data_IF_347387265544
#
_entry.id   IF_347387265544
#
_cell.length_a   1.000
_cell.length_b   1.000
_cell.length_c   1.000
_cell.angle_alpha   90.00
_cell.angle_beta   90.00
_cell.angle_gamma   90.00
#
_symmetry.space_group_name_H-M   'P 1'
#
loop_
_entity.id
_entity.type
_entity.pdbx_description
1 polymer ?
#
# COMPACT_ATOMS: atom_id res chain seq x y z
N UNK A 1 22.47 -3.93 11.95
CA UNK A 1 21.60 -2.86 11.48
C UNK A 1 22.05 -3.88 9.53
N UNK A 2 21.02 -4.13 8.69
CA UNK A 2 21.26 -4.51 7.56
C UNK A 2 20.82 -3.34 6.38
N UNK A 3 21.52 -3.16 5.41
CA UNK A 3 21.38 -1.94 4.69
C UNK A 3 21.38 -2.43 3.39
N UNK A 4 19.98 -2.12 2.34
CA UNK A 4 19.88 -2.52 0.79
C UNK A 4 20.05 -1.06 0.22
N UNK A 5 21.19 -0.49 -0.10
CA UNK A 5 21.67 0.60 -1.08
C UNK A 5 20.94 0.78 -2.34
N UNK A 6 20.60 -0.59 -2.76
CA UNK A 6 20.10 -0.36 -4.27
C UNK A 6 19.04 -0.81 -4.56
N UNK A 7 17.74 -1.36 -3.85
CA UNK A 7 17.11 -2.16 -3.76
C UNK A 7 16.81 -3.61 -4.99
N UNK A 8 17.95 -3.67 -4.73
CA UNK A 8 18.13 -4.76 -5.68
C UNK A 8 18.95 -6.37 -4.71
N UNK A 9 17.30 -6.72 -4.60
CA UNK A 9 17.48 -8.29 -4.26
C UNK A 9 18.54 -9.65 -4.44
N UNK A 10 19.15 -9.14 -5.69
CA UNK A 10 20.06 -9.91 -6.61
C UNK A 10 21.57 -9.01 -6.70
N UNK A 11 21.94 -8.20 -5.32
CA UNK A 11 22.85 -7.54 -5.03
C UNK A 11 23.16 -7.87 -3.31
N UNK A 12 24.20 -7.58 -2.82
CA UNK A 12 24.73 -7.82 -1.60
C UNK A 12 24.44 -9.66 -0.73
N UNK A 13 24.75 -9.95 0.01
CA UNK A 13 23.98 -10.71 0.42
C UNK A 13 22.35 -10.85 0.46
N UNK A 14 22.21 -11.46 -0.10
CA UNK A 14 19.94 -11.22 -0.30
C UNK A 14 19.72 -9.91 -0.25
N UNK A 15 19.69 -9.07 -0.87
CA UNK A 15 19.22 -8.40 -0.94
C UNK A 15 20.23 -7.09 -0.05
N UNK A 16 20.61 -7.26 1.56
CA UNK A 16 21.62 -6.65 1.74
C UNK A 16 23.04 -6.16 1.51
N UNK A 17 23.24 -4.99 0.90
CA UNK A 17 24.70 -4.72 0.23
C UNK A 17 25.76 -4.28 2.07
N UNK A 18 25.17 -4.04 3.15
CA UNK A 18 25.63 -3.95 3.95
C UNK A 18 25.48 -4.42 4.88
N UNK A 19 26.51 -4.42 6.25
CA UNK A 19 25.60 -4.74 7.58
C UNK A 19 26.51 -4.06 8.77
N UNK A 20 26.33 -3.13 9.30
CA UNK A 20 26.38 -2.59 10.57
C UNK A 20 26.07 -2.54 11.84
N UNK A 21 26.66 -3.16 12.84
CA UNK A 21 26.43 -3.48 14.16
C UNK A 21 27.50 -3.17 15.11
N UNK A 22 27.17 -3.15 16.40
CA UNK A 22 27.84 -2.58 17.24
C UNK A 22 27.68 -3.91 18.38
N UNK A 23 28.82 -4.46 19.03
CA UNK A 23 29.08 -5.28 19.73
C UNK A 23 29.65 -5.38 21.03
N UNK A 24 29.33 -5.41 22.11
CA UNK A 24 29.96 -5.55 23.85
C UNK A 24 31.15 -7.07 23.84
N UNK A 25 31.98 -6.63 23.96
CA UNK A 25 32.83 -7.75 24.66
C UNK A 25 33.99 -7.47 25.39
N UNK A 26 33.44 -7.88 26.64
CA UNK A 26 34.45 -7.74 27.49
C UNK A 26 34.06 -6.21 28.57
N UNK A 27 32.80 -5.91 28.12
CA UNK A 27 32.42 -4.32 28.41
C UNK A 27 32.56 -3.23 27.74
N UNK A 28 33.18 -3.68 26.66
CA UNK A 28 33.29 -2.77 25.94
C UNK A 28 32.87 -2.75 24.52
N UNK A 29 32.33 -1.60 24.02
CA UNK A 29 31.50 -1.20 22.52
C UNK A 29 32.46 -1.17 21.69
N UNK A 30 32.64 -1.92 20.22
CA UNK A 30 32.98 -1.53 18.66
C UNK A 30 31.86 -1.90 17.73
N UNK A 31 32.02 -0.79 17.05
CA UNK A 31 31.22 -0.75 16.09
C UNK A 31 31.85 -1.21 14.75
N UNK A 32 31.32 -1.72 14.03
CA UNK A 32 31.78 -2.37 12.52
C UNK A 32 31.04 -2.52 11.43
N UNK A 33 31.20 -2.10 10.40
CA UNK A 33 30.71 -1.90 9.21
C UNK A 33 31.16 -2.57 7.97
N UNK A 34 30.65 -3.71 7.55
CA UNK A 34 31.19 -4.63 6.50
C UNK A 34 30.33 -4.11 5.38
N UNK A 35 30.56 -4.37 3.93
CA UNK A 35 30.08 -4.31 2.82
C UNK A 35 29.85 -6.55 2.76
N UNK A 36 28.97 -6.37 1.87
CA UNK A 36 28.24 -7.91 1.63
C UNK A 36 28.20 -8.13 0.14
N UNK A 37 28.79 -9.62 -0.12
CA UNK A 37 28.60 -10.38 -1.19
C UNK A 37 27.54 -11.08 -1.68
N UNK A 38 26.93 -11.02 -2.50
CA UNK A 38 25.86 -12.19 -3.06
C UNK A 38 26.39 -13.73 -2.76
N UNK A 39 28.09 -13.77 -2.80
CA UNK A 39 28.06 -15.25 -2.17
C UNK A 39 28.62 -15.35 -0.74
N UNK A 40 28.02 -14.47 0.54
CA UNK A 40 28.38 -14.42 1.54
C UNK A 40 29.65 -13.92 1.64
N UNK A 41 30.53 -13.31 0.50
CA UNK A 41 31.86 -12.35 0.88
C UNK A 41 31.27 -11.69 1.59
N UNK A 42 32.24 -10.98 3.09
CA UNK A 42 32.15 -9.54 3.55
C UNK A 42 33.36 -8.97 3.53
N UNK A 43 33.34 -7.96 3.77
CA UNK A 43 34.91 -6.63 3.73
C UNK A 43 34.53 -5.61 4.69
N UNK A 44 35.29 -5.84 5.96
CA UNK A 44 35.48 -4.43 6.69
C UNK A 44 35.79 -3.16 5.73
N UNK A 45 34.92 -2.17 5.51
CA UNK A 45 34.98 -0.65 5.08
C UNK A 45 35.16 0.27 6.36
N UNK A 46 34.64 0.40 7.68
CA UNK A 46 34.64 0.68 8.84
C UNK A 46 34.38 0.33 10.41
N UNK A 47 35.42 1.06 11.05
CA UNK A 47 35.19 0.53 12.11
C UNK A 47 35.58 1.60 13.15
N UNK A 48 34.46 1.45 14.06
CA UNK A 48 34.50 2.50 15.27
C UNK A 48 35.04 1.53 16.58
N UNK A 49 36.17 1.76 17.23
CA UNK A 49 36.56 1.08 18.81
C UNK A 49 36.07 2.02 19.64
N UNK A 50 36.12 1.52 20.69
CA UNK A 50 35.79 2.13 22.60
C UNK A 50 34.59 3.24 21.94
N UNK A 51 33.32 2.49 21.92
CA UNK A 51 32.19 3.61 21.38
C UNK A 51 31.54 3.96 22.62
N UNK A 52 31.92 5.13 22.77
CA UNK A 52 31.20 5.68 23.93
C UNK A 52 30.18 6.42 23.49
N UNK A 53 28.78 6.43 24.40
CA UNK A 53 27.95 6.96 23.89
C UNK A 53 27.37 7.84 25.11
N UNK A 54 26.88 9.43 25.18
CA UNK A 54 26.82 9.93 25.81
C UNK A 54 25.19 9.32 26.32
N UNK A 55 24.72 9.11 27.50
CA UNK A 55 23.69 9.18 27.91
C UNK A 55 22.82 10.53 28.56
N UNK A 56 22.50 10.45 27.36
CA UNK A 56 21.56 12.24 27.30
C UNK A 56 20.49 10.95 28.16
N UNK A 57 19.47 11.52 28.31
CA UNK A 57 18.14 11.63 28.92
C UNK A 57 17.37 11.38 27.40
N UNK A 58 17.02 10.38 27.13
CA UNK A 58 16.15 9.85 25.61
C UNK A 58 14.90 9.22 25.82
N UNK A 59 13.92 9.67 25.50
CA UNK A 59 12.53 9.52 25.14
C UNK A 59 12.62 8.13 24.88
N UNK A 60 12.99 7.77 24.68
CA UNK A 60 13.06 6.00 24.08
C UNK A 60 12.98 5.19 25.27
N UNK A 61 13.79 5.31 26.48
CA UNK A 61 13.72 4.71 27.89
C UNK A 61 15.45 4.56 28.00
N UNK A 62 15.20 4.00 28.99
CA UNK A 62 16.70 2.66 29.43
C UNK A 62 17.87 2.15 28.40
N UNK A 63 18.90 1.93 28.13
CA UNK A 63 19.78 0.76 27.85
C UNK A 63 19.62 0.81 25.93
N UNK A 64 19.35 1.62 25.44
CA UNK A 64 19.26 1.99 23.62
C UNK A 64 20.80 2.50 23.62
N UNK A 65 21.02 2.02 21.72
CA UNK A 65 21.99 2.30 21.66
C UNK A 65 21.63 3.25 20.13
N UNK A 66 23.02 4.20 19.96
CA UNK A 66 22.11 4.86 18.81
C UNK A 66 23.23 4.34 17.65
N UNK A 67 23.17 3.86 16.52
CA UNK A 67 23.16 3.86 15.68
C UNK A 67 23.36 4.87 14.61
N UNK A 68 24.22 5.45 14.12
CA UNK A 68 24.77 6.56 12.96
C UNK A 68 25.88 6.12 12.13
N UNK A 69 24.68 5.85 10.93
CA UNK A 69 25.93 5.33 10.05
C UNK A 69 26.32 6.61 8.84
N UNK A 70 27.59 7.53 8.44
CA UNK A 70 27.24 8.27 7.14
C UNK A 70 27.17 7.58 6.21
N UNK A 71 26.04 7.92 5.33
CA UNK A 71 25.68 7.22 4.10
C UNK A 71 27.09 8.02 2.53
N UNK A 72 27.76 8.46 3.09
CA UNK A 72 28.74 9.05 2.12
C UNK A 72 29.84 7.82 2.26
N UNK A 73 29.85 6.70 3.23
CA UNK A 73 30.51 5.63 3.87
C UNK A 73 30.16 4.51 2.94
N UNK A 74 29.24 5.16 2.56
CA UNK A 74 27.86 3.43 1.62
C UNK A 74 27.71 3.90 0.30
N UNK A 75 28.47 4.57 -0.57
CA UNK A 75 28.21 5.44 -1.91
C UNK A 75 27.02 6.11 -2.15
N UNK A 76 26.83 6.66 -0.69
CA UNK A 76 25.61 8.13 -0.42
C UNK A 76 24.30 7.70 -1.79
N UNK A 77 23.24 6.95 -0.90
CA UNK A 77 22.17 5.76 -1.32
C UNK A 77 21.13 7.02 -1.03
N UNK A 78 20.16 7.72 -2.23
CA UNK A 78 19.32 8.46 -1.70
C UNK A 78 17.86 7.78 -1.71
N UNK A 79 18.20 6.48 -1.97
CA UNK A 79 17.20 5.34 -1.18
C UNK A 79 17.69 4.28 -0.77
N UNK A 80 17.08 3.94 0.15
CA UNK A 80 17.92 2.46 0.83
C UNK A 80 16.78 1.98 1.73
N UNK A 81 16.98 0.91 1.87
CA UNK A 81 16.23 -0.09 2.70
C UNK A 81 16.93 -0.45 4.32
N UNK A 82 16.47 -0.33 5.59
CA UNK A 82 16.91 -0.86 6.37
C UNK A 82 15.88 -1.71 7.18
N UNK A 83 17.12 -2.56 7.77
CA UNK A 83 16.23 -4.18 8.88
C UNK A 83 17.43 -3.90 10.11
N UNK A 84 16.84 -3.40 11.16
CA UNK A 84 17.05 -3.81 12.46
C UNK A 84 17.71 -5.60 13.25
N UNK A 85 18.08 -5.66 13.60
CA UNK A 85 18.23 -6.96 14.15
C UNK A 85 19.54 -6.83 15.67
N UNK A 86 18.85 -7.54 16.58
CA UNK A 86 20.39 -8.10 17.87
C UNK A 86 20.65 -9.71 17.59
N UNK A 87 21.36 -9.69 17.91
CA UNK A 87 22.31 -10.78 17.73
C UNK A 87 22.96 -11.39 19.23
N UNK A 88 22.71 -12.24 19.62
CA UNK A 88 23.90 -13.24 20.75
C UNK A 88 24.00 -14.33 20.34
N UNK A 89 25.18 -14.41 20.89
CA UNK A 89 25.91 -15.51 20.44
C UNK A 89 26.55 -16.33 21.60
N UNK A 90 26.72 -17.60 21.74
CA UNK A 90 26.74 -18.47 22.94
C UNK A 90 27.78 -19.85 22.11
N UNK A 91 29.22 -20.03 22.23
CA UNK A 91 29.97 -20.70 21.58
C UNK A 91 29.60 -20.65 20.36
N UNK A 92 29.48 -21.80 19.64
CA UNK A 92 29.43 -22.17 17.94
C UNK A 92 27.76 -21.63 17.75
N UNK A 93 26.57 -20.94 18.74
CA UNK A 93 25.57 -20.75 18.44
C UNK A 93 24.95 -19.28 18.57
N UNK A 94 24.31 -19.06 17.60
CA UNK A 94 23.74 -17.56 17.18
C UNK A 94 22.47 -17.58 16.96
N UNK A 95 21.75 -16.65 17.84
CA UNK A 95 20.53 -16.24 18.00
C UNK A 95 20.13 -14.87 17.40
N UNK A 96 19.37 -14.76 16.21
CA UNK A 96 18.98 -13.53 15.85
C UNK A 96 17.65 -13.35 15.72
N UNK A 97 17.33 -12.14 16.07
CA UNK A 97 16.36 -11.38 15.79
C UNK A 97 16.18 -10.19 15.10
N UNK A 98 15.13 -10.16 14.18
CA UNK A 98 15.35 -8.70 12.95
C UNK A 98 14.12 -8.24 13.09
N UNK A 99 13.97 -7.04 12.88
CA UNK A 99 12.69 -6.56 12.59
C UNK A 99 12.35 -6.50 10.89
N UNK A 100 10.88 -5.78 10.71
CA UNK A 100 10.77 -6.12 9.06
C UNK A 100 11.70 -4.68 8.76
N UNK A 101 11.93 -4.90 7.16
CA UNK A 101 12.08 -3.61 6.58
C UNK A 101 11.47 -2.66 6.39
N UNK A 102 12.35 -1.36 6.68
CA UNK A 102 12.03 -0.21 6.32
C UNK A 102 12.46 0.42 4.77
N UNK A 103 11.78 1.12 3.88
CA UNK A 103 12.30 1.90 3.19
C UNK A 103 12.11 3.48 3.45
N UNK A 104 13.32 3.94 3.25
CA UNK A 104 13.95 5.27 3.44
C UNK A 104 14.39 5.98 1.91
N UNK A 105 13.53 7.30 1.69
CA UNK A 105 12.58 7.99 2.21
C UNK A 105 11.27 6.74 2.23
N UNK A 106 10.28 7.02 2.80
CA UNK A 106 8.88 6.15 2.51
C UNK A 106 8.55 6.07 2.02
N UNK A 107 8.18 5.06 1.06
CA UNK A 107 7.11 5.28 -0.24
C UNK A 107 5.69 5.81 -0.54
N UNK A 108 5.28 6.82 -1.45
CA UNK A 108 4.12 6.82 -1.26
C UNK A 108 3.27 6.11 -2.00
N UNK A 109 1.87 6.16 -1.93
CA UNK A 109 1.07 5.50 -2.37
C UNK A 109 -0.01 5.73 -3.51
N UNK A 110 -0.41 5.44 -4.56
CA UNK A 110 -1.32 6.12 -5.48
C UNK A 110 -2.16 5.04 -5.90
N UNK A 111 -3.60 5.53 -6.19
CA UNK A 111 -4.39 4.68 -6.65
C UNK A 111 -4.10 4.72 -8.22
N UNK A 112 -4.24 3.58 -8.83
CA UNK A 112 -4.84 3.85 -10.85
C UNK A 112 -5.84 2.89 -11.09
N UNK A 113 -6.86 3.28 -11.78
CA UNK A 113 -8.35 2.83 -12.07
C UNK A 113 -8.03 2.45 -13.62
N UNK A 114 -8.67 1.96 -14.15
CA UNK A 114 -9.48 1.35 -15.40
C UNK A 114 -10.64 1.10 -15.46
N UNK A 115 -11.57 2.85 -16.15
CA UNK A 115 -10.68 3.64 -16.73
C UNK A 115 -10.58 4.77 -15.83
N UNK A 116 -9.15 5.49 -16.06
CA UNK A 116 -8.71 6.48 -15.57
C UNK A 116 -9.88 7.97 -14.77
N UNK A 117 -10.05 7.91 -15.65
CA UNK A 117 -11.59 9.28 -15.66
C UNK A 117 -12.86 8.23 -14.89
N UNK A 118 -13.39 8.41 -13.60
CA UNK A 118 -14.33 7.67 -13.19
C UNK A 118 -16.03 8.66 -13.33
N UNK A 119 -16.43 7.93 -14.19
CA UNK A 119 -17.74 8.93 -14.40
C UNK A 119 -19.07 8.02 -14.10
N UNK A 120 -19.75 8.52 -12.96
CA UNK A 120 -20.85 7.32 -12.95
C UNK A 120 -22.44 8.35 -13.30
N UNK A 121 -23.45 8.10 -13.40
CA UNK A 121 -24.55 8.90 -13.92
C UNK A 121 -25.94 8.46 -12.25
N UNK A 122 -26.49 9.49 -11.35
CA UNK A 122 -27.26 9.45 -10.62
C UNK A 122 -28.10 8.00 -11.41
N UNK A 123 -27.91 6.87 -9.83
CA UNK A 123 -29.29 5.90 -10.16
C UNK A 123 -28.41 4.50 -10.58
N UNK A 124 -27.00 4.93 -10.73
CA UNK A 124 -26.51 4.21 -11.42
C UNK A 124 -25.23 3.24 -10.50
N UNK A 125 -24.43 2.27 -10.93
CA UNK A 125 -23.45 1.41 -10.14
C UNK A 125 -22.54 0.92 -11.11
N UNK A 126 -21.27 1.05 -10.98
CA UNK A 126 -20.11 0.51 -11.55
C UNK A 126 -19.26 -0.20 -10.70
N UNK A 127 -18.24 -1.22 -11.32
CA UNK A 127 -17.26 -1.73 -11.03
C UNK A 127 -16.13 -1.46 -11.80
N UNK A 128 -15.29 -1.17 -10.91
CA UNK A 128 -13.93 -0.59 -11.16
C UNK A 128 -12.60 -1.28 -10.42
N UNK A 129 -11.96 -1.86 -11.74
CA UNK A 129 -10.51 -2.29 -11.18
C UNK A 129 -9.63 -1.36 -10.86
N UNK A 130 -9.15 -1.73 -9.79
CA UNK A 130 -7.84 -0.38 -8.70
C UNK A 130 -7.04 -1.08 -8.92
N UNK A 131 -5.06 -0.65 -9.02
CA UNK A 131 -3.97 -1.58 -8.96
C UNK A 131 -3.45 -0.11 -7.82
N UNK A 132 -2.37 -1.00 -7.27
CA UNK A 132 -1.87 0.30 -6.12
C UNK A 132 -0.45 0.50 -6.80
N UNK A 133 0.19 1.88 -6.95
CA UNK A 133 0.92 1.93 -7.33
C UNK A 133 2.26 2.79 -6.26
N UNK A 134 3.39 2.05 -5.74
CA UNK A 134 4.43 2.12 -5.68
C UNK A 134 5.36 3.51 -5.93
N UNK A 135 6.09 3.65 -5.09
CA UNK A 135 7.48 4.39 -6.38
C UNK A 135 8.14 3.19 -6.51
N UNK A 136 8.16 2.21 -6.19
CA UNK A 136 8.81 0.75 -6.80
C UNK A 136 8.41 0.29 -8.40
N UNK A 137 6.97 0.78 -8.32
CA UNK A 137 6.17 0.62 -9.50
C UNK A 137 4.39 -0.05 -8.87
N UNK A 138 4.18 -0.91 -9.90
CA UNK A 138 3.00 -1.20 -9.38
C UNK A 138 3.06 -2.63 -8.59
N UNK A 139 2.31 -2.50 -7.00
CA UNK A 139 2.46 -3.61 -6.70
C UNK A 139 1.34 -4.58 -6.40
N UNK A 140 1.91 -5.92 -6.89
CA UNK A 140 1.02 -7.00 -6.99
C UNK A 140 0.55 -7.94 -5.60
N UNK A 141 0.72 -6.97 -4.48
CA UNK A 141 0.90 -7.93 -3.12
C UNK A 141 -0.15 -6.91 -2.39
N UNK A 142 -1.59 -6.12 -2.78
CA UNK A 142 -2.36 -5.68 -1.59
C UNK A 142 -2.46 -6.55 -0.65
N UNK A 143 -2.72 -6.22 0.53
CA UNK A 143 -3.18 -7.12 1.62
C UNK A 143 -4.39 -6.80 1.91
N UNK A 144 -4.38 -5.13 1.85
CA UNK A 144 -5.74 -4.77 2.84
C UNK A 144 -6.24 -3.12 1.98
N UNK A 145 -7.27 -3.44 1.97
CA UNK A 145 -7.94 -1.84 1.06
C UNK A 145 -9.38 -1.22 1.89
N UNK A 146 -9.61 -0.31 2.60
CA UNK A 146 -10.81 -0.40 3.14
C UNK A 146 -11.11 1.40 2.93
N UNK A 147 -12.24 1.80 3.69
CA UNK A 147 -12.50 3.25 3.59
C UNK A 147 -11.74 3.74 4.20
N UNK A 148 -11.46 5.24 4.11
CA UNK A 148 -10.87 6.41 5.01
C UNK A 148 -11.94 7.23 5.93
N UNK A 149 -12.79 6.83 6.62
CA UNK A 149 -13.33 6.73 7.64
C UNK A 149 -13.71 6.60 9.12
N UNK A 150 -14.06 7.42 9.88
CA UNK A 150 -14.02 7.83 11.17
C UNK A 150 -14.38 6.55 12.31
N UNK A 151 -14.65 5.21 12.00
CA UNK A 151 -14.92 4.31 12.22
C UNK A 151 -14.44 2.67 11.85
N UNK A 152 -13.02 2.58 11.73
CA UNK A 152 -12.30 1.49 11.11
C UNK A 152 -11.13 1.03 11.87
N UNK A 153 -10.60 2.70 13.16
CA UNK A 153 -9.47 1.99 13.74
C UNK A 153 -10.47 2.79 15.25
N UNK A 154 -10.75 2.18 16.13
CA UNK A 154 -10.16 2.44 17.58
C UNK A 154 -8.58 2.60 17.89
N UNK A 155 -7.89 3.15 17.35
CA UNK A 155 -6.40 2.90 17.54
C UNK A 155 -6.19 4.40 18.54
N UNK A 156 -6.39 4.59 19.47
CA UNK A 156 -5.88 6.16 19.98
C UNK A 156 -4.37 6.89 19.45
N UNK A 157 -3.92 6.12 18.99
CA UNK A 157 -2.09 6.50 18.56
C UNK A 157 -2.27 6.98 17.13
N UNK A 158 -2.53 7.26 16.26
CA UNK A 158 -1.83 7.76 14.51
C UNK A 158 -2.73 8.87 14.18
N UNK A 159 -1.46 9.84 14.28
CA UNK A 159 -2.07 11.27 13.88
C UNK A 159 -2.11 11.50 12.02
N UNK A 160 -2.87 10.71 11.40
CA UNK A 160 -3.47 10.57 10.30
C UNK A 160 -4.33 11.58 10.55
N UNK A 161 -4.82 12.47 10.40
CA UNK A 161 -5.80 13.59 10.20
C UNK A 161 -6.39 13.73 8.91
N UNK A 162 -7.27 12.33 8.50
CA UNK A 162 -8.36 12.68 7.44
C UNK A 162 -9.07 13.17 7.09
N UNK A 163 -9.43 14.11 6.96
CA UNK A 163 -10.37 15.03 6.46
C UNK A 163 -11.61 14.33 6.17
N UNK A 164 -12.66 14.46 7.21
CA UNK A 164 -14.07 13.71 7.40
C UNK A 164 -14.78 14.64 6.04
N UNK A 165 -14.40 14.12 5.04
CA UNK A 165 -15.36 14.68 4.08
C UNK A 165 -16.20 13.94 2.94
N UNK A 166 -15.79 12.66 3.74
CA UNK A 166 -16.98 11.58 2.32
C UNK A 166 -17.79 11.19 3.69
N UNK A 167 -19.40 11.41 2.69
CA UNK A 167 -20.68 10.92 3.60
C UNK A 167 -20.75 10.15 2.96
N UNK A 168 -21.25 8.47 3.32
CA UNK A 168 -21.60 6.91 3.00
C UNK A 168 -22.97 7.12 2.91
N UNK A 169 -23.63 8.19 2.83
CA UNK A 169 -25.15 8.06 2.17
C UNK A 169 -25.28 8.99 1.06
N UNK A 170 -23.77 9.42 0.75
CA UNK A 170 -24.09 10.49 -1.26
C UNK A 170 -23.71 9.26 -1.81
N UNK A 171 -22.67 8.26 -1.51
CA UNK A 171 -22.14 7.84 -2.57
C UNK A 171 -22.14 5.74 -1.77
N UNK A 172 -22.87 4.52 -2.20
CA UNK A 172 -22.33 3.55 -1.51
C UNK A 172 -21.25 2.80 -2.17
N UNK A 173 -19.95 2.36 -1.33
CA UNK A 173 -18.49 2.41 -1.88
C UNK A 173 -18.56 0.72 -1.10
N UNK A 174 -18.48 -0.36 -1.71
CA UNK A 174 -17.68 -1.56 -1.58
C UNK A 174 -16.70 -2.23 -2.03
N UNK A 175 -15.90 -2.71 -1.69
CA UNK A 175 -14.19 -2.99 -1.93
C UNK A 175 -14.35 -4.36 -2.46
N UNK A 176 -14.45 -5.42 -3.35
CA UNK A 176 -13.87 -6.56 -3.19
C UNK A 176 -12.65 -6.68 -3.57
N UNK A 177 -11.47 -7.54 -2.56
CA UNK A 177 -10.18 -7.87 -1.73
C UNK A 177 -10.08 -8.93 -3.25
N UNK A 178 -10.40 -8.62 -4.16
CA UNK A 178 -9.00 -9.48 -5.36
C UNK A 178 -8.30 -9.13 -6.16
N UNK A 179 -7.30 -9.71 -6.06
CA UNK A 179 -6.34 -9.33 -7.30
C UNK A 179 -6.53 -8.88 -8.46
N UNK A 180 -6.38 -7.75 -9.30
CA UNK A 180 -6.70 -6.51 -8.87
C UNK A 180 -7.97 -6.09 -8.08
N UNK A 181 -7.90 -5.46 -6.80
CA UNK A 181 -8.93 -5.21 -6.31
C UNK A 181 -9.81 -4.76 -7.00
N UNK A 182 -10.83 -4.61 -6.90
CA UNK A 182 -12.29 -4.33 -7.47
C UNK A 182 -13.12 -3.68 -6.48
N UNK A 183 -13.58 -1.90 -6.97
CA UNK A 183 -14.10 -0.81 -6.22
C UNK A 183 -15.66 -0.74 -6.58
N UNK A 184 -16.41 -1.44 -5.71
CA UNK A 184 -17.43 -0.92 -6.52
C UNK A 184 -18.65 0.16 -6.07
N UNK A 185 -19.04 1.50 -6.84
CA UNK A 185 -19.34 2.31 -6.53
C UNK A 185 -21.16 2.31 -6.71
N UNK A 186 -21.89 2.78 -6.29
CA UNK A 186 -23.02 2.81 -6.63
C UNK A 186 -23.70 4.53 -6.30
N UNK A 187 -24.28 5.07 -7.22
CA UNK A 187 -24.79 6.44 -6.80
C UNK A 187 -26.11 6.55 -6.70
N UNK A 188 -26.99 6.97 -5.37
CA UNK A 188 -28.07 6.61 -5.30
C UNK A 188 -28.56 8.21 -6.63
N UNK A 189 -30.04 8.26 -6.51
CA UNK A 189 -30.53 9.17 -7.33
C UNK A 189 -30.46 10.66 -6.79
N UNK A 190 -30.55 10.65 -5.93
CA UNK A 190 -30.90 11.89 -4.72
C UNK A 190 -29.38 12.78 -4.89
N UNK A 191 -28.19 11.71 -5.19
CA UNK A 191 -26.45 12.56 -4.77
C UNK A 191 -26.73 13.50 -5.94
N UNK A 192 -26.41 14.47 -5.11
CA UNK A 192 -25.60 15.95 -5.89
C UNK A 192 -24.79 15.40 -7.16
N UNK A 193 -24.70 16.19 -8.56
CA UNK A 193 -24.01 16.00 -9.35
C UNK A 193 -22.45 16.78 -9.06
N UNK A 194 -21.66 16.18 -9.27
CA UNK A 194 -20.03 16.90 -8.92
C UNK A 194 -18.78 15.89 -8.77
N UNK A 195 -17.81 16.45 -8.42
CA UNK A 195 -16.70 15.56 -8.10
C UNK A 195 -16.91 15.23 -6.88
N UNK A 196 -16.68 14.00 -6.18
CA UNK A 196 -16.17 13.29 -4.81
C UNK A 196 -15.41 12.41 -4.98
N UNK A 197 -14.47 12.94 -3.52
CA UNK A 197 -13.41 12.63 -3.30
C UNK A 197 -13.67 11.14 -2.31
N UNK A 198 -13.39 10.00 -3.00
CA UNK A 198 -13.56 8.55 -1.67
C UNK A 198 -12.08 8.33 -1.39
N UNK A 199 -12.03 8.74 0.39
CA UNK A 199 -10.46 8.42 0.52
C UNK A 199 -10.64 6.57 1.07
N UNK A 200 -9.59 6.72 0.87
CA UNK A 200 -9.62 4.81 1.29
C UNK A 200 -8.00 4.81 2.04
N UNK A 201 -7.66 4.00 2.51
CA UNK A 201 -6.90 3.34 3.45
C UNK A 201 -5.82 1.74 2.64
N UNK A 202 -5.00 1.62 2.64
CA UNK A 202 -4.32 0.93 1.60
C UNK A 202 -3.21 0.02 2.22
N UNK A 203 -3.21 -0.97 2.41
CA UNK A 203 -2.24 -1.84 3.04
C UNK A 203 -1.67 -2.89 2.18
N UNK A 204 -0.09 -2.19 1.58
CA UNK A 204 0.79 -3.30 0.51
C UNK A 204 1.76 -4.06 1.54
N UNK A 205 2.34 -5.27 0.69
CA UNK A 205 2.99 -6.10 1.20
C UNK A 205 4.56 -5.52 0.65
N UNK A 206 5.68 -5.23 0.87
CA UNK A 206 6.61 -4.75 0.28
C UNK A 206 7.87 -6.08 -0.13
N UNK A 207 7.93 -6.64 -0.66
CA UNK A 207 8.90 -7.92 -0.98
C UNK A 207 10.12 -7.63 -0.65
N UNK A 208 10.75 -8.40 0.49
CA UNK A 208 12.08 -8.01 0.59
C UNK A 208 12.63 -9.21 1.34
N UNK A 209 13.43 -9.90 1.15
CA UNK A 209 13.83 -11.53 1.63
C UNK A 209 15.05 -11.27 2.28
N UNK A 210 15.50 -10.33 3.42
CA UNK A 210 16.52 -10.58 4.18
C UNK A 210 16.53 -12.21 4.48
N UNK A 211 17.88 -12.20 4.64
CA UNK A 211 18.60 -13.63 5.37
C UNK A 211 19.25 -13.59 6.38
N UNK A 212 18.37 -14.56 7.17
CA UNK A 212 18.97 -14.11 9.14
C UNK A 212 20.17 -14.87 9.19
N UNK A 213 21.43 -15.38 8.31
CA UNK A 213 22.28 -15.80 8.73
C UNK A 213 23.17 -14.55 8.02
N UNK A 214 24.36 -14.27 9.11
CA UNK A 214 25.68 -13.64 9.03
C UNK A 214 26.19 -14.88 8.04
N UNK A 215 26.80 -14.36 6.60
CA UNK A 215 27.97 -15.20 5.93
C UNK A 215 28.87 -15.83 6.69
N UNK A 216 28.98 -16.88 7.95
CA UNK A 216 29.92 -17.20 8.83
C UNK A 216 31.04 -17.08 8.12
N UNK A 217 32.09 -16.83 9.11
CA UNK A 217 33.84 -16.90 8.24
C UNK A 217 33.73 -18.31 7.69
N UNK A 218 34.09 -18.49 6.94
CA UNK A 218 35.33 -20.06 6.23
C UNK A 218 35.94 -19.59 6.75
N UNK A 219 36.58 -20.00 8.18
CA UNK A 219 37.72 -20.75 8.16
C UNK A 219 37.57 -22.03 7.96
N UNK A 220 38.18 -23.28 7.52
CA UNK A 220 38.38 -24.35 7.00
C UNK A 220 37.32 -25.43 8.10
N UNK A 221 36.54 -25.08 8.96
CA UNK A 221 36.21 -25.82 9.90
C UNK A 221 34.57 -24.95 10.30
N UNK A 222 33.33 -25.84 9.06
CA UNK A 222 32.27 -25.01 9.50
C UNK A 222 31.82 -24.85 10.98
N UNK A 223 31.63 -23.28 10.97
CA UNK A 223 30.37 -23.21 11.85
C UNK A 223 29.07 -23.41 11.34
N UNK A 224 28.54 -24.40 12.23
CA UNK A 224 27.23 -25.08 11.25
C UNK A 224 26.53 -24.25 12.05
N UNK A 225 25.58 -23.27 11.80
CA UNK A 225 24.23 -22.76 12.21
C UNK A 225 23.05 -23.87 12.59
N UNK A 226 22.85 -23.97 13.87
CA UNK A 226 21.92 -25.14 14.33
C UNK A 226 20.57 -24.68 13.61
N UNK A 227 20.15 -25.75 12.51
CA UNK A 227 18.92 -25.55 11.81
C UNK A 227 17.49 -25.10 12.27
N UNK A 228 17.47 -25.16 13.65
CA UNK A 228 16.46 -24.65 14.64
C UNK A 228 16.34 -22.96 15.05
N UNK A 229 17.74 -22.50 14.97
CA UNK A 229 18.24 -21.02 15.14
C UNK A 229 18.39 -20.55 13.87
N UNK A 230 18.27 -21.46 12.42
CA UNK A 230 17.45 -20.44 11.23
C UNK A 230 16.13 -20.29 11.42
N UNK A 231 16.04 -18.88 11.63
CA UNK A 231 14.52 -18.89 11.64
C UNK A 231 13.60 -19.03 10.55
N UNK A 232 12.82 -19.96 11.33
CA UNK A 232 12.09 -20.81 10.83
C UNK A 232 11.60 -20.05 9.34
N UNK A 233 11.56 -20.88 7.61
CA UNK A 233 10.79 -20.07 7.04
C UNK A 233 9.19 -19.50 7.44
N UNK A 234 8.47 -19.72 8.60
CA UNK A 234 7.31 -18.84 9.32
C UNK A 234 7.43 -17.71 9.35
N UNK A 235 8.64 -17.18 9.45
CA UNK A 235 8.79 -15.78 10.21
C UNK A 235 9.45 -14.78 8.54
N UNK A 236 8.89 -14.85 7.50
CA UNK A 236 9.80 -13.64 7.01
C UNK A 236 9.70 -12.14 7.18
N UNK A 237 11.19 -11.95 7.19
CA UNK A 237 10.63 -10.39 7.43
C UNK A 237 10.30 -9.30 6.77
N UNK A 238 9.33 -9.31 5.97
CA UNK A 238 8.29 -8.71 5.36
C UNK A 238 8.59 -7.55 5.26
N UNK A 239 8.59 -6.19 4.44
CA UNK A 239 8.28 -4.71 4.68
C UNK A 239 6.54 -4.68 4.83
N UNK A 240 5.84 -3.80 5.36
CA UNK A 240 3.76 -3.57 4.91
C UNK A 240 4.10 -2.25 5.18
N UNK A 241 3.94 -1.59 4.15
CA UNK A 241 3.34 -0.56 3.97
C UNK A 241 2.14 0.09 3.97
N UNK A 242 1.34 1.09 4.95
CA UNK A 242 -0.05 1.44 5.09
C UNK A 242 -0.13 2.91 4.93
N UNK A 243 -0.92 3.09 3.84
CA UNK A 243 -0.96 4.70 3.61
C UNK A 243 -2.48 4.85 2.96
N UNK A 244 -2.59 6.25 2.96
CA UNK A 244 -4.20 7.05 2.66
C UNK A 244 -4.11 7.02 1.19
N UNK A 245 -4.92 6.79 0.49
CA UNK A 245 -5.07 7.22 -1.05
C UNK A 245 -6.51 7.71 -1.69
N UNK A 246 -6.59 8.37 -2.60
CA UNK A 246 -7.71 9.17 -2.52
C UNK A 246 -8.22 8.65 -3.96
N UNK A 247 -9.24 8.31 -4.22
CA UNK A 247 -10.19 8.01 -5.53
C UNK A 247 -10.95 9.06 -5.92
N UNK A 248 -11.21 9.76 -7.22
CA UNK A 248 -12.00 10.52 -7.61
C UNK A 248 -13.17 10.09 -8.26
N UNK A 249 -14.38 10.05 -7.74
CA UNK A 249 -15.48 10.04 -8.70
C UNK A 249 -16.73 11.00 -9.69
N UNK A 250 -16.70 11.25 -10.66
CA UNK A 250 -17.73 12.06 -10.92
C UNK A 250 -19.45 11.77 -11.61
N UNK A 251 -20.00 12.48 -10.44
CA UNK A 251 -21.53 12.36 -10.52
C UNK A 251 -22.08 12.98 -11.82
N UNK A 252 -22.69 12.54 -12.67
CA UNK A 252 -23.16 12.95 -13.48
C UNK A 252 -25.05 12.69 -13.71
N UNK A 253 -25.67 13.99 -14.62
CA UNK A 253 -27.50 13.70 -14.52
C UNK A 253 -27.41 12.16 -14.93
N UNK A 254 -28.95 11.80 -14.34
CA UNK A 254 -29.06 10.70 -15.05
C UNK A 254 -29.92 11.09 -16.48
N UNK A 255 -30.05 9.77 -17.10
CA UNK A 255 -30.37 9.93 -18.85
C UNK A 255 -31.82 10.48 -18.85
N UNK A 256 -31.75 11.91 -19.45
CA UNK A 256 -32.75 12.34 -19.99
C UNK A 256 -34.23 11.47 -20.43
N UNK A 257 -35.10 11.77 -20.39
CA UNK A 257 -36.26 10.63 -20.63
C UNK A 257 -36.23 10.55 -22.18
N UNK A 258 -35.44 12.02 -22.91
CA UNK A 258 -35.89 11.93 -24.53
C UNK A 258 -34.59 10.61 -24.86
N UNK A 259 -33.14 10.20 -24.32
CA UNK A 259 -32.36 9.58 -24.23
C UNK A 259 -32.61 8.14 -23.69
N UNK A 260 -33.40 7.91 -22.96
CA UNK A 260 -34.03 6.63 -22.53
C UNK A 260 -35.30 6.01 -23.53
N UNK A 261 -36.33 7.10 -24.16
CA UNK A 261 -36.63 6.55 -25.40
C UNK A 261 -36.00 5.95 -26.43
N UNK A 262 -35.34 7.01 -27.15
CA UNK A 262 -33.98 6.57 -27.95
C UNK A 262 -33.69 5.69 -28.06
N UNK A 263 -33.27 4.79 -26.39
CA UNK A 263 -32.61 3.72 -26.00
C UNK A 263 -33.22 2.70 -26.14
N UNK A 264 -34.70 2.79 -25.83
CA UNK A 264 -35.59 1.84 -25.59
C UNK A 264 -36.27 1.61 -27.12
N UNK A 265 -36.33 2.46 -28.29
CA UNK A 265 -36.60 2.53 -29.83
C UNK A 265 -35.63 1.73 -30.71
N UNK A 266 -34.11 1.99 -29.66
CA UNK A 266 -33.23 1.01 -30.91
C UNK A 266 -33.21 0.16 -30.65
N UNK A 267 -33.19 -0.28 -29.36
CA UNK A 267 -33.08 -1.87 -28.53
C UNK A 267 -34.54 -2.62 -29.13
N UNK A 268 -35.48 -2.07 -28.66
CA UNK A 268 -36.63 -2.84 -29.37
C UNK A 268 -37.63 -2.48 -30.45
N UNK A 269 -36.82 -1.43 -30.75
CA UNK A 269 -38.06 -0.59 -32.75
C UNK A 269 -37.71 -2.37 -33.53
N UNK A 270 -37.16 -2.58 -34.03
CA UNK A 270 -36.88 -3.55 -34.94
C UNK A 270 -38.19 -5.01 -34.43
N UNK A 271 -37.89 -5.31 -33.24
CA UNK A 271 -39.32 -6.23 -32.35
C UNK A 271 -40.39 -5.87 -32.09
N UNK A 272 -41.24 -4.40 -31.75
CA UNK A 272 -41.58 -4.05 -31.62
C UNK A 272 -43.03 -3.81 -32.76
N UNK A 273 -42.52 -3.63 -34.35
CA UNK A 273 -43.59 -3.93 -35.27
C UNK A 273 -44.36 -5.14 -35.45
N UNK A 274 -44.46 -5.70 -34.38
CA UNK A 274 -45.80 -6.81 -34.14
C UNK A 274 -46.88 -6.30 -33.27
N UNK A 275 -46.68 -5.39 -32.26
CA UNK A 275 -47.09 -4.89 -31.02
C UNK A 275 -47.60 -3.12 -31.33
N UNK A 276 -47.09 -2.57 -32.39
CA UNK A 276 -47.44 -1.06 -32.43
C UNK A 276 -48.94 -0.29 -32.46
N UNK A 277 -49.36 -1.23 -32.20
CA UNK A 277 -51.01 -0.09 -32.28
C UNK A 277 -51.57 0.43 -30.67
N UNK A 278 -51.16 -0.63 -29.68
CA UNK A 278 -51.81 -0.17 -28.48
C UNK A 278 -50.90 0.60 -27.53
N UNK A 279 -49.49 0.75 -27.57
CA UNK A 279 -48.62 1.17 -26.63
C UNK A 279 -48.29 2.41 -27.51
N UNK A 280 -48.09 3.06 -29.04
CA UNK A 280 -48.52 4.44 -29.57
C UNK A 280 -49.63 5.08 -28.85
N UNK A 281 -50.95 4.42 -28.91
CA UNK A 281 -52.03 5.36 -28.07
C UNK A 281 -51.58 5.72 -26.80
N UNK A 282 -50.95 5.06 -26.27
CA UNK A 282 -50.87 5.05 -24.87
C UNK A 282 -50.55 5.94 -23.98
N UNK A 283 -48.95 6.45 -25.27
CA UNK A 283 -47.72 7.34 -25.16
C UNK A 283 -48.54 8.31 -25.55
N UNK A 284 -48.58 8.61 -26.40
CA UNK A 284 -49.58 9.72 -26.88
C UNK A 284 -50.41 10.48 -26.20
N UNK A 285 -51.21 9.44 -25.41
CA UNK A 285 -52.28 10.12 -24.59
C UNK A 285 -51.43 10.84 -23.48
N UNK A 286 -51.05 10.20 -22.87
CA UNK A 286 -50.07 10.68 -21.76
C UNK A 286 -49.12 11.97 -22.08
N UNK A 287 -48.60 11.97 -23.08
CA UNK A 287 -47.85 13.34 -23.68
C UNK A 287 -49.06 13.96 -24.25
N UNK A 288 -49.80 14.23 -24.37
CA UNK A 288 -51.02 15.08 -24.81
C UNK A 288 -51.73 15.63 -23.58
N UNK A 289 -51.56 14.43 -22.53
CA UNK A 289 -52.39 15.04 -20.98
C UNK A 289 -51.75 16.26 -20.50
N UNK A 290 -50.33 15.91 -20.85
CA UNK A 290 -49.26 16.55 -20.33
C UNK A 290 -49.37 18.17 -20.91
N UNK A 291 -49.39 17.96 -22.35
CA UNK A 291 -49.20 19.60 -22.76
C UNK A 291 -50.69 19.98 -22.94
N UNK A 292 -51.89 19.33 -22.53
CA UNK A 292 -52.83 20.06 -21.95
C UNK A 292 -53.10 20.55 -20.67
N UNK A 293 -52.22 20.33 -19.57
CA UNK A 293 -52.36 20.65 -18.22
C UNK A 293 -51.40 21.78 -18.22
N UNK A 294 -50.44 21.74 -19.35
CA UNK A 294 -49.32 22.86 -19.49
C UNK A 294 -50.33 24.00 -20.25
N UNK A 295 -51.40 24.11 -20.94
CA UNK A 295 -52.39 25.02 -20.94
C UNK A 295 -53.67 25.53 -20.43
N UNK A 296 -53.74 24.93 -19.88
CA UNK A 296 -54.90 25.05 -19.05
C UNK A 296 -54.73 25.65 -17.24
N UNK A 297 -52.72 25.92 -17.03
CA UNK A 297 -52.23 26.86 -16.11
C UNK A 297 -51.73 27.98 -16.65
N UNK A 298 -52.03 28.39 -18.25
CA UNK A 298 -51.91 29.87 -18.48
C UNK A 298 -52.83 30.46 -18.30
#
# INVERSE_FOLDING_TARGET
MLIDADANTKTGYNGADYDFYIESVAGKLSGYLYQLSSTGGYMLIGSKMNFTQSHTESSVGPGYVRLNLDLSSINSPSEYNLLFYSAESLKSDEVRQLTNWVTIPPPSLQISTSPSDITIRQGEGQLIPARIKSTSGFSNDVINITLGGTNSFNNKNNDYDIGSGFNSSELHVNIQRNQPPLIEIAVPQQTPVGIYTIPLIVTIREPSMATTTKPTFTAPQGGTVDPKFELSKKYPTVGYLTKPVNLTVTVIPPKGIDDQFKDFWGTYGQFIGIFAGAFVGAFAKQMFDKAKRKKENE
#
